data_IF_643826776888
#
_entry.id   IF_643826776888
#
_cell.length_a   1.000
_cell.length_b   1.000
_cell.length_c   1.000
_cell.angle_alpha   90.00
_cell.angle_beta   90.00
_cell.angle_gamma   90.00
#
_symmetry.space_group_name_H-M   'P 1'
#
loop_
_entity.id
_entity.type
_entity.pdbx_description
1 polymer ?
#
# COMPACT_ATOMS: atom_id res chain seq x y z
N UNK A 1 35.27 42.65 28.88
CA UNK A 1 35.00 43.97 29.00
C UNK A 1 35.23 44.88 27.71
N UNK A 2 34.28 45.56 27.89
CA UNK A 2 34.08 46.37 26.39
C UNK A 2 33.09 45.78 24.88
N UNK A 3 32.03 46.16 25.02
CA UNK A 3 31.50 47.32 24.55
C UNK A 3 32.28 47.75 22.55
N UNK A 4 31.44 48.24 22.02
CA UNK A 4 30.34 49.09 22.38
C UNK A 4 29.61 48.84 20.30
N UNK A 5 28.33 48.67 20.54
CA UNK A 5 27.11 49.65 19.59
C UNK A 5 27.78 50.41 18.28
N UNK A 6 27.22 50.18 17.37
CA UNK A 6 26.52 51.08 16.56
C UNK A 6 24.88 50.64 15.48
N UNK A 7 23.70 51.82 16.39
CA UNK A 7 22.51 51.19 15.68
C UNK A 7 22.85 52.41 14.30
N UNK A 8 22.14 51.90 12.66
CA UNK A 8 21.47 53.46 12.70
C UNK A 8 20.53 52.37 11.25
N UNK A 9 19.45 53.05 10.80
CA UNK A 9 18.59 53.52 9.94
C UNK A 9 17.91 52.37 9.03
N UNK A 10 16.87 52.03 9.08
CA UNK A 10 15.40 53.05 8.75
C UNK A 10 15.67 53.15 7.72
N UNK A 11 15.13 52.10 6.75
CA UNK A 11 13.94 52.34 5.40
C UNK A 11 12.80 51.28 5.36
N UNK A 12 12.21 52.12 5.52
CA UNK A 12 10.51 51.66 5.19
C UNK A 12 10.49 51.67 3.53
N UNK A 13 10.39 50.45 3.26
CA UNK A 13 9.49 50.26 1.89
C UNK A 13 8.67 49.01 1.98
N UNK A 14 7.32 50.34 1.78
CA UNK A 14 6.02 49.80 1.66
C UNK A 14 5.83 49.13 0.07
N UNK A 15 5.93 48.17 0.77
CA UNK A 15 4.94 47.41 -0.89
C UNK A 15 4.15 46.92 -1.28
N UNK A 16 3.45 47.84 -2.64
CA UNK A 16 2.10 47.70 -3.01
C UNK A 16 1.47 46.52 -2.82
N UNK A 17 0.31 46.41 -1.87
CA UNK A 17 -0.73 45.21 -2.12
C UNK A 17 -1.38 45.44 -3.42
N UNK A 18 -1.00 44.00 -4.54
CA UNK A 18 -1.98 43.98 -5.64
C UNK A 18 -1.43 42.60 -6.01
N UNK A 19 -2.83 41.70 -6.22
CA UNK A 19 -3.72 40.64 -7.08
C UNK A 19 -3.10 39.16 -6.46
N UNK A 20 -3.95 38.60 -6.23
CA UNK A 20 -3.83 36.99 -6.04
C UNK A 20 -4.86 36.16 -5.23
N UNK A 21 -5.90 36.67 -4.97
CA UNK A 21 -7.07 35.04 -4.48
C UNK A 21 -7.12 34.52 -5.61
N UNK A 22 -5.99 33.66 -5.22
CA UNK A 22 -6.46 32.14 -6.22
C UNK A 22 -6.78 31.59 -4.61
N UNK A 23 -8.29 31.87 -4.64
CA UNK A 23 -8.69 30.66 -4.26
C UNK A 23 -9.29 29.48 -5.70
N UNK A 24 -8.15 28.79 -5.32
CA UNK A 24 -8.00 27.52 -5.83
C UNK A 24 -8.31 26.83 -4.98
N UNK A 25 -9.37 26.37 -4.63
CA UNK A 25 -9.95 25.03 -3.88
C UNK A 25 -8.97 23.96 -4.03
N UNK A 26 -7.70 23.49 -3.09
CA UNK A 26 -7.89 22.27 -2.14
C UNK A 26 -9.34 21.17 -1.99
N UNK A 27 -10.17 21.13 -2.88
CA UNK A 27 -11.00 20.26 -2.25
C UNK A 27 -9.96 19.39 -1.30
N UNK A 28 -10.42 19.24 -0.12
CA UNK A 28 -10.39 18.28 1.13
C UNK A 28 -11.94 17.57 0.86
N UNK A 29 -11.50 16.98 -0.27
CA UNK A 29 -12.86 16.12 -0.87
C UNK A 29 -13.05 15.07 0.54
N UNK A 30 -13.60 14.77 1.25
CA UNK A 30 -13.79 13.89 2.31
C UNK A 30 -13.62 12.72 1.39
N UNK A 31 -13.36 11.23 1.50
CA UNK A 31 -13.65 10.15 0.91
C UNK A 31 -14.98 9.57 0.47
N UNK A 32 -15.55 9.22 -0.62
CA UNK A 32 -16.76 8.41 -0.62
C UNK A 32 -17.50 7.38 0.06
N UNK A 33 -18.51 7.31 0.59
CA UNK A 33 -18.42 5.62 1.65
C UNK A 33 -17.71 4.51 0.93
N UNK A 34 -17.73 4.65 -0.43
CA UNK A 34 -17.31 3.17 -0.86
C UNK A 34 -15.69 3.06 -1.55
N UNK A 35 -15.21 4.48 -1.26
CA UNK A 35 -13.77 4.41 -0.96
C UNK A 35 -13.27 4.38 0.08
N UNK A 36 -13.70 4.46 1.23
CA UNK A 36 -13.55 4.36 2.52
C UNK A 36 -13.54 2.92 2.73
N UNK A 37 -14.77 2.67 2.53
CA UNK A 37 -15.06 1.01 2.15
C UNK A 37 -13.84 0.04 2.14
N UNK A 38 -13.00 0.35 0.51
CA UNK A 38 -12.35 -0.23 -0.07
C UNK A 38 -11.14 0.15 0.59
N UNK A 39 -10.87 1.01 1.13
CA UNK A 39 -9.48 1.26 1.84
C UNK A 39 -9.35 0.22 3.12
N UNK A 40 -11.01 0.46 3.74
CA UNK A 40 -10.73 -0.47 5.07
C UNK A 40 -10.31 -2.05 4.75
N UNK A 41 -11.45 -2.11 3.96
CA UNK A 41 -11.08 -3.74 3.07
C UNK A 41 -9.79 -4.21 2.79
N UNK A 42 -9.04 -3.28 1.91
CA UNK A 42 -7.60 -3.26 1.80
C UNK A 42 -6.38 -3.03 2.85
N UNK A 43 -6.61 -2.74 3.77
CA UNK A 43 -6.27 -2.64 4.96
C UNK A 43 -6.20 -4.01 5.64
N UNK A 44 -7.72 -4.35 5.98
CA UNK A 44 -7.77 -5.64 6.53
C UNK A 44 -7.07 -6.98 5.97
N UNK A 45 -7.51 -7.19 4.97
CA UNK A 45 -6.65 -7.70 3.76
C UNK A 45 -5.09 -8.05 4.20
N UNK A 46 -4.25 -6.70 4.14
CA UNK A 46 -3.08 -6.72 4.59
C UNK A 46 -2.75 -6.92 5.68
N UNK A 47 -3.60 -6.38 6.65
CA UNK A 47 -3.32 -6.76 8.18
C UNK A 47 -3.42 -8.65 8.69
N UNK A 48 -4.07 -8.92 7.47
CA UNK A 48 -4.62 -10.50 7.92
C UNK A 48 -3.84 -11.04 7.56
N UNK A 49 -2.84 -11.05 6.11
CA UNK A 49 -2.04 -11.71 5.41
C UNK A 49 -0.36 -11.62 6.10
N UNK A 50 -0.04 -10.24 6.35
CA UNK A 50 1.00 -9.69 6.80
C UNK A 50 1.57 -9.86 8.85
N UNK A 51 0.32 -9.45 9.01
CA UNK A 51 0.64 -8.96 10.40
C UNK A 51 0.17 -10.26 11.55
N UNK A 52 -1.04 -11.39 10.91
CA UNK A 52 -1.21 -12.08 11.20
C UNK A 52 -0.83 -13.49 10.78
N UNK A 53 -0.21 -13.23 9.64
CA UNK A 53 1.36 -14.30 8.83
C UNK A 53 0.08 -15.57 8.50
N UNK A 54 -1.21 -15.03 8.20
CA UNK A 54 -1.96 -16.36 7.42
C UNK A 54 -1.88 -16.19 5.82
N UNK A 55 -0.63 -15.82 5.24
CA UNK A 55 -0.16 -15.97 4.06
C UNK A 55 -0.07 -17.60 3.86
N UNK A 56 -0.38 -18.35 2.99
CA UNK A 56 0.02 -19.21 2.07
C UNK A 56 2.09 -18.98 2.03
N UNK A 57 2.58 -19.96 2.56
CA UNK A 57 4.31 -19.83 2.71
C UNK A 57 4.92 -18.85 2.72
N UNK A 58 3.90 -18.03 3.99
CA UNK A 58 4.58 -16.87 4.34
C UNK A 58 5.95 -17.13 5.26
N UNK A 59 6.42 -17.72 5.73
CA UNK A 59 8.10 -17.99 5.89
C UNK A 59 8.64 -18.50 5.23
N UNK A 60 8.31 -18.54 4.12
CA UNK A 60 9.37 -18.39 2.50
C UNK A 60 9.53 -16.75 2.09
N UNK A 61 8.56 -15.82 2.86
CA UNK A 61 8.90 -14.67 1.95
C UNK A 61 10.66 -14.14 2.48
N UNK A 62 11.18 -13.65 1.38
CA UNK A 62 12.80 -13.54 1.51
C UNK A 62 12.93 -12.24 2.73
N UNK A 63 12.11 -11.22 2.92
CA UNK A 63 12.23 -10.55 3.76
C UNK A 63 10.80 -9.89 4.41
N UNK A 64 9.82 -10.36 5.48
CA UNK A 64 8.90 -10.13 6.14
C UNK A 64 8.40 -8.95 6.48
N UNK A 65 9.66 -8.11 6.61
CA UNK A 65 9.47 -6.93 6.91
C UNK A 65 9.52 -5.54 5.80
N UNK A 66 9.88 -6.06 4.53
CA UNK A 66 9.73 -5.09 3.14
C UNK A 66 9.06 -6.10 2.29
N UNK A 67 7.72 -6.12 2.25
CA UNK A 67 6.85 -6.76 1.03
C UNK A 67 7.23 -5.88 0.04
N UNK A 68 7.00 -7.21 -1.44
CA UNK A 68 6.88 -6.34 -2.54
C UNK A 68 5.14 -6.39 -3.67
N UNK A 69 4.77 -5.57 -3.47
CA UNK A 69 3.52 -5.55 -3.65
C UNK A 69 3.31 -5.08 -5.10
N UNK A 70 2.77 -6.12 -6.12
CA UNK A 70 2.25 -5.72 -7.43
C UNK A 70 1.11 -4.69 -7.31
N UNK A 71 0.94 -3.41 -7.99
CA UNK A 71 -0.12 -2.79 -8.43
C UNK A 71 -0.88 -3.07 -9.52
N UNK A 72 -1.25 -4.12 -10.10
CA UNK A 72 -1.98 -4.85 -11.18
C UNK A 72 -3.37 -4.30 -10.72
N UNK A 73 -3.93 -3.94 -9.56
CA UNK A 73 -5.27 -3.56 -9.15
C UNK A 73 -5.36 -3.06 -8.17
N UNK A 74 -4.13 -2.15 -7.63
CA UNK A 74 -3.87 -1.05 -6.45
C UNK A 74 -3.28 -0.10 -7.03
N UNK A 75 -3.54 1.47 -6.53
CA UNK A 75 -2.71 2.69 -6.67
C UNK A 75 -1.83 2.78 -5.03
N UNK A 76 -0.41 3.40 -5.28
CA UNK A 76 -0.18 3.62 -4.45
C UNK A 76 -0.95 3.89 -3.20
N UNK A 77 -1.65 4.87 -3.29
CA UNK A 77 -2.72 5.38 -2.30
C UNK A 77 -3.68 4.39 -1.77
N UNK A 78 -3.89 3.10 -2.23
CA UNK A 78 -4.65 2.48 -1.68
C UNK A 78 -3.93 1.60 -0.61
N UNK A 79 -2.60 1.67 -0.30
CA UNK A 79 -1.51 0.66 0.65
C UNK A 79 -1.61 1.59 1.77
N UNK A 80 -2.27 0.23 2.85
CA UNK A 80 -2.12 0.80 4.35
C UNK A 80 -0.05 1.07 4.86
N UNK A 81 -0.43 2.05 5.74
CA UNK A 81 0.34 1.59 6.70
C UNK A 81 0.47 0.65 7.78
N UNK A 82 0.99 -0.13 7.55
CA UNK A 82 1.38 -1.22 8.80
C UNK A 82 2.41 -1.69 9.53
N UNK A 83 2.27 -1.63 11.51
CA UNK A 83 3.58 -1.60 11.82
C UNK A 83 4.25 -2.33 11.65
N UNK A 84 5.81 -2.24 11.46
CA UNK A 84 6.95 -2.91 11.36
C UNK A 84 6.62 -3.68 9.47
N UNK A 85 6.11 -3.19 9.01
CA UNK A 85 5.86 -3.93 7.42
C UNK A 85 6.17 -2.42 6.48
N UNK A 86 6.99 -2.52 5.91
CA UNK A 86 6.86 -1.82 4.68
C UNK A 86 6.36 -2.57 3.75
N UNK A 87 5.30 -2.02 2.83
CA UNK A 87 4.98 -2.53 1.55
C UNK A 87 5.80 -1.61 0.25
N UNK A 88 6.48 -2.37 -0.28
CA UNK A 88 7.08 -1.81 -1.68
C UNK A 88 6.68 -1.75 -2.85
N UNK A 89 5.56 -1.03 -3.17
CA UNK A 89 4.26 -0.87 -4.26
C UNK A 89 5.61 -1.12 -5.62
N UNK A 90 4.98 -2.15 -6.39
CA UNK A 90 5.83 -2.09 -7.54
C UNK A 90 4.84 -2.04 -9.09
N UNK A 91 4.84 -1.90 -10.08
CA UNK A 91 3.80 -1.99 -11.34
C UNK A 91 4.61 -3.53 -11.61
N UNK A 92 3.91 -4.57 -12.52
CA UNK A 92 4.92 -5.39 -13.13
C UNK A 92 6.10 -5.54 -13.93
N UNK A 93 6.47 -4.62 -14.79
CA UNK A 93 7.57 -4.14 -15.23
C UNK A 93 8.95 -3.83 -14.20
N UNK A 94 8.34 -2.97 -13.05
CA UNK A 94 9.06 -3.00 -12.23
C UNK A 94 9.47 -4.06 -11.51
N UNK A 95 8.90 -4.71 -11.31
CA UNK A 95 8.77 -6.10 -10.40
C UNK A 95 9.63 -7.27 -11.31
N UNK A 96 9.28 -7.15 -12.64
CA UNK A 96 10.23 -7.60 -13.59
C UNK A 96 11.59 -7.69 -14.00
N UNK A 97 11.67 -6.56 -13.83
CA UNK A 97 12.96 -5.56 -13.78
C UNK A 97 13.84 -5.88 -12.54
N UNK A 98 13.43 -6.25 -11.32
CA UNK A 98 13.96 -6.04 -10.18
C UNK A 98 14.19 -7.75 -9.83
N UNK A 99 13.31 -8.38 -10.56
CA UNK A 99 13.75 -9.78 -10.32
C UNK A 99 14.60 -10.54 -11.52
N UNK A 100 15.21 -9.83 -12.58
CA UNK A 100 15.73 -10.03 -13.86
C UNK A 100 17.44 -9.36 -12.71
N UNK A 101 17.64 -8.18 -12.19
CA UNK A 101 18.95 -7.75 -11.68
C UNK A 101 18.96 -8.36 -10.53
N UNK A 102 17.95 -8.77 -9.53
CA UNK A 102 18.02 -9.01 -7.90
C UNK A 102 18.26 -11.07 -8.10
N UNK A 103 18.00 -11.46 -9.04
CA UNK A 103 17.17 -12.95 -9.04
C UNK A 103 16.05 -12.86 -8.74
N UNK A 104 15.05 -14.49 -8.69
CA UNK A 104 13.65 -14.53 -8.55
C UNK A 104 13.40 -14.26 -7.10
N UNK A 105 12.43 -13.53 -7.12
CA UNK A 105 11.28 -12.99 -5.99
C UNK A 105 10.04 -13.06 -5.77
N UNK A 106 9.48 -12.65 -4.39
CA UNK A 106 8.31 -13.36 -4.19
C UNK A 106 7.24 -11.74 -4.38
N UNK A 107 6.34 -11.55 -5.32
CA UNK A 107 5.40 -10.48 -4.69
C UNK A 107 3.85 -10.78 -3.86
N UNK A 108 3.48 -10.27 -3.27
CA UNK A 108 1.86 -10.08 -2.90
C UNK A 108 1.03 -9.18 -3.96
N UNK A 109 -0.40 -10.01 -4.32
CA UNK A 109 -1.35 -8.94 -4.73
C UNK A 109 -2.25 -9.09 -3.85
N UNK A 110 -3.48 -8.23 -4.50
CA UNK A 110 -5.16 -8.57 -4.07
C UNK A 110 -5.29 -8.29 -5.52
N UNK A 111 -6.21 -9.50 -5.82
CA UNK A 111 -7.25 -9.63 -6.86
C UNK A 111 -8.85 -9.42 -6.63
N UNK A 112 -9.82 -9.22 -7.32
CA UNK A 112 -10.98 -9.68 -7.32
C UNK A 112 -11.45 -9.22 -5.85
N UNK A 113 -11.40 -8.02 -5.57
CA UNK A 113 -12.06 -7.16 -4.77
C UNK A 113 -13.50 -6.83 -5.09
N UNK A 114 -14.13 -7.44 -4.68
CA UNK A 114 -16.04 -7.42 -4.64
C UNK A 114 -16.73 -6.60 -3.59
N UNK A 115 -17.20 -5.95 -3.67
CA UNK A 115 -18.09 -5.10 -2.28
C UNK A 115 -19.80 -5.18 -3.08
N UNK A 116 -19.97 -5.85 -1.47
CA UNK A 116 -21.66 -6.11 -1.94
C UNK A 116 -22.51 -6.13 -0.51
N UNK A 117 -22.78 -4.78 -0.22
CA UNK A 117 -23.24 -3.90 0.72
C UNK A 117 -22.69 -4.69 2.22
N UNK A 118 -23.15 -5.17 2.98
CA UNK A 118 -22.07 -5.26 4.61
C UNK A 118 -21.59 -6.65 3.79
N UNK A 119 -21.45 -7.31 2.91
CA UNK A 119 -19.84 -8.41 2.69
C UNK A 119 -19.32 -7.88 1.41
N UNK A 120 -17.85 -8.48 1.74
CA UNK A 120 -17.23 -8.54 0.72
C UNK A 120 -16.35 -9.33 0.43
N UNK A 121 -15.82 -9.46 -0.93
CA UNK A 121 -14.76 -11.19 -1.17
C UNK A 121 -13.11 -10.48 -1.95
N UNK A 122 -12.53 -10.67 -1.45
CA UNK A 122 -11.12 -10.10 -1.81
C UNK A 122 -10.24 -11.21 -1.56
N UNK A 123 -9.15 -11.67 -3.08
CA UNK A 123 -7.83 -12.64 -2.92
C UNK A 123 -7.13 -11.94 -2.58
N UNK A 124 -6.01 -12.47 -1.39
CA UNK A 124 -4.73 -12.16 -1.36
C UNK A 124 -3.72 -13.23 -1.90
N UNK A 125 -2.77 -12.67 -2.56
CA UNK A 125 -1.90 -13.71 -3.48
C UNK A 125 -0.58 -13.69 -2.89
N UNK A 126 0.48 -14.56 -3.36
CA UNK A 126 1.75 -14.60 -3.23
C UNK A 126 2.09 -15.35 -4.36
N UNK A 127 3.37 -14.71 -5.15
CA UNK A 127 3.24 -15.73 -6.12
C UNK A 127 5.21 -15.23 -6.30
N UNK A 128 5.79 -16.18 -7.26
CA UNK A 128 7.48 -15.63 -7.26
C UNK A 128 7.41 -15.37 -8.67
N UNK A 129 8.39 -14.18 -8.97
CA UNK A 129 9.00 -13.73 -10.11
C UNK A 129 9.62 -14.21 -10.67
N UNK A 130 9.93 -15.17 -11.40
CA UNK A 130 11.48 -15.76 -12.09
C UNK A 130 12.10 -14.45 -12.67
N UNK A 131 12.92 -15.10 -12.32
CA UNK A 131 14.43 -13.78 -13.11
C UNK A 131 14.67 -14.72 -14.88
N UNK A 132 14.50 -13.78 -15.76
CA UNK A 132 14.86 -14.21 -16.95
C UNK A 132 15.52 -15.23 -17.40
N UNK A 133 17.11 -15.40 -16.21
CA UNK A 133 17.80 -16.29 -16.21
C UNK A 133 17.26 -17.69 -15.29
N UNK A 134 16.41 -17.66 -14.73
CA UNK A 134 16.16 -18.80 -14.00
C UNK A 134 15.06 -20.10 -14.55
N UNK A 135 15.65 -21.16 -14.56
CA UNK A 135 15.39 -22.11 -15.88
C UNK A 135 14.37 -23.16 -14.97
N UNK A 136 14.58 -22.97 -13.46
CA UNK A 136 13.42 -23.68 -12.07
C UNK A 136 11.96 -23.38 -12.44
N UNK A 137 11.35 -24.25 -12.34
CA UNK A 137 10.13 -23.67 -11.50
C UNK A 137 10.28 -23.42 -9.68
N UNK A 138 8.99 -22.76 -9.19
CA UNK A 138 9.11 -22.46 -7.89
C UNK A 138 7.92 -23.51 -7.44
N UNK A 139 7.86 -23.92 -6.36
CA UNK A 139 6.95 -25.11 -5.93
C UNK A 139 5.94 -24.39 -4.71
N UNK A 140 6.05 -22.92 -4.30
CA UNK A 140 5.70 -22.29 -3.52
C UNK A 140 5.14 -20.97 -3.72
N UNK A 141 4.17 -20.77 -2.67
CA UNK A 141 3.20 -19.65 -2.97
C UNK A 141 1.75 -19.99 -3.15
N UNK A 142 0.85 -19.25 -3.32
CA UNK A 142 -0.66 -19.83 -3.03
C UNK A 142 -1.08 -18.53 -3.44
N UNK A 143 -2.54 -18.56 -2.92
CA UNK A 143 -3.72 -17.43 -2.52
C UNK A 143 -4.55 -17.96 -1.24
N UNK A 144 -5.10 -17.16 -0.67
CA UNK A 144 -6.91 -17.60 -0.30
C UNK A 144 -7.58 -15.98 -0.58
N UNK A 145 -8.89 -17.12 -1.04
CA UNK A 145 -9.97 -16.18 -1.05
C UNK A 145 -10.68 -15.88 0.34
N UNK A 146 -10.39 -14.41 0.42
CA UNK A 146 -11.06 -14.33 2.00
C UNK A 146 -12.79 -13.45 1.71
N UNK A 147 -13.48 -13.59 2.80
CA UNK A 147 -14.55 -13.54 2.51
C UNK A 147 -14.93 -12.86 4.25
N UNK A 148 -15.30 -11.11 3.79
CA UNK A 148 -14.77 -9.96 5.11
C UNK A 148 -16.72 -9.72 4.80
N UNK A 149 -16.89 -9.30 6.10
CA UNK A 149 -18.03 -9.00 6.69
C UNK A 149 -18.04 -7.71 7.56
N UNK A 150 -18.86 -6.93 7.60
CA UNK A 150 -19.58 -5.87 8.27
C UNK A 150 -20.00 -5.89 9.11
N UNK A 151 -19.82 -5.58 10.57
CA UNK A 151 -20.46 -5.53 11.52
C UNK A 151 -20.09 -4.46 11.93
N UNK A 152 -21.18 -3.49 12.92
CA UNK A 152 -21.14 -2.23 13.77
C UNK A 152 -20.47 -1.39 13.00
N UNK A 153 -20.13 -1.37 11.78
CA UNK A 153 -19.07 -0.39 11.02
C UNK A 153 -17.72 -0.64 10.61
N UNK A 154 -17.12 -2.18 11.29
CA UNK A 154 -16.10 -2.55 10.85
C UNK A 154 -15.82 -3.61 10.18
N UNK A 155 -15.20 -3.91 9.06
CA UNK A 155 -15.07 -5.42 8.44
C UNK A 155 -13.92 -6.14 8.93
N UNK A 156 -14.91 -7.39 9.05
CA UNK A 156 -13.82 -8.57 9.70
C UNK A 156 -13.68 -9.28 8.70
N UNK A 157 -12.28 -9.80 8.84
CA UNK A 157 -12.33 -11.70 7.84
C UNK A 157 -13.51 -12.32 8.69
N UNK A 158 -14.50 -13.35 7.75
CA UNK A 158 -15.46 -14.25 8.29
C UNK A 158 -14.99 -15.22 7.98
N UNK A 159 -14.45 -15.58 7.20
CA UNK A 159 -14.23 -17.02 6.30
C UNK A 159 -12.80 -16.92 5.43
N UNK A 160 -12.22 -17.60 5.07
CA UNK A 160 -10.77 -17.82 4.32
C UNK A 160 -10.32 -19.06 3.27
N UNK A 161 -10.40 -18.85 2.35
CA UNK A 161 -10.27 -20.82 1.84
C UNK A 161 -8.98 -20.42 0.70
N UNK A 162 -8.00 -20.98 1.42
CA UNK A 162 -6.26 -21.01 1.05
C UNK A 162 -6.04 -22.32 0.02
N UNK A 163 -5.22 -21.99 -1.12
CA UNK A 163 -4.82 -22.95 -2.02
C UNK A 163 -3.20 -22.50 -1.98
N UNK A 164 -2.35 -24.16 -2.38
CA UNK A 164 -0.96 -23.69 -2.62
C UNK A 164 -0.97 -23.82 -3.86
N UNK A 165 0.29 -23.06 -4.64
CA UNK A 165 0.44 -23.07 -5.91
C UNK A 165 1.13 -24.89 -5.85
#
# INVERSE_FOLDING_TARGET
MKRMRILAAGLVLTVLASIGVACGGSSDESPTSAEADRQELIRVAFEWALLNKNLPDYGLLPDPTNVLISLENLSVDDLPTLPGVTLTALTEVELQSKADDEGSLMRMSLENLVIAGDTAEIKVANWWIASSTETRGFLSGGFCDLKLRRTVGQWTVEDSLCALA
#
